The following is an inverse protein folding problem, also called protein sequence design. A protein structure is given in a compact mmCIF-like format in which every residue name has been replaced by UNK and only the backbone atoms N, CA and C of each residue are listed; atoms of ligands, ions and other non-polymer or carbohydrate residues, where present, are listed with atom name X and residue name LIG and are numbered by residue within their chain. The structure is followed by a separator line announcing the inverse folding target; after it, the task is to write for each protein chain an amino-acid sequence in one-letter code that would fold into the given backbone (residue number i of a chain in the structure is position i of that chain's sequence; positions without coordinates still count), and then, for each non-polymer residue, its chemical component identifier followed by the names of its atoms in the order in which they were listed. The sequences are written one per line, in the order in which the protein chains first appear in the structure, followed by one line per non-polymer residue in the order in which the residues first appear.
data_IF_026737104797
#
_entry.id   IF_026737104797
#
_cell.length_a   1.000
_cell.length_b   1.000
_cell.length_c   1.000
_cell.angle_alpha   90.00
_cell.angle_beta   90.00
_cell.angle_gamma   90.00
#
_symmetry.space_group_name_H-M   'P 1'
#
loop_
_entity.id
_entity.type
_entity.pdbx_description
1 polymer ?
#
# COMPACT_ATOMS: atom_id res chain seq x y z
N UNK A 1 -30.28 9.71 9.86
CA UNK A 1 -29.81 8.85 11.06
C UNK A 1 -28.02 9.32 10.93
N UNK A 2 -27.70 10.40 11.01
CA UNK A 2 -26.01 10.75 10.68
C UNK A 2 -25.62 10.00 12.36
N UNK A 3 -24.80 8.57 11.79
CA UNK A 3 -24.05 8.10 12.66
C UNK A 3 -22.51 8.89 13.38
N UNK A 4 -22.47 9.20 14.32
CA UNK A 4 -21.14 10.00 14.64
C UNK A 4 -19.97 9.44 14.32
N UNK A 5 -18.92 9.95 13.62
CA UNK A 5 -18.05 9.56 13.46
C UNK A 5 -16.47 9.12 14.17
N UNK A 6 -16.34 7.81 14.34
CA UNK A 6 -15.05 7.24 15.34
C UNK A 6 -13.77 7.41 14.88
N UNK A 7 -12.88 8.43 16.24
CA UNK A 7 -11.46 8.93 15.44
C UNK A 7 -10.99 7.09 15.32
N UNK A 8 -10.11 7.05 14.17
CA UNK A 8 -9.35 6.13 13.18
C UNK A 8 -8.46 5.46 13.89
N UNK A 9 -7.90 6.35 14.52
CA UNK A 9 -6.69 5.83 15.53
C UNK A 9 -7.16 4.69 16.79
N UNK A 10 -7.84 5.51 17.93
CA UNK A 10 -7.82 5.03 18.81
C UNK A 10 -9.65 4.32 19.29
N UNK A 11 -10.28 4.71 17.99
CA UNK A 11 -11.75 4.40 17.99
C UNK A 11 -12.39 4.47 19.86
N UNK A 12 -12.62 4.92 20.42
CA UNK A 12 -12.73 5.37 21.34
C UNK A 12 -13.24 6.58 21.97
N UNK A 13 -12.71 7.84 21.34
CA UNK A 13 -14.14 9.20 21.32
C UNK A 13 -13.82 9.58 19.90
N UNK A 14 -14.75 10.34 19.44
CA UNK A 14 -15.22 11.13 18.21
C UNK A 14 -14.27 11.71 17.66
N UNK A 15 -14.74 12.27 16.42
CA UNK A 15 -13.87 12.98 15.85
C UNK A 15 -13.61 14.26 16.14
N UNK A 16 -13.17 14.84 16.30
CA UNK A 16 -12.82 16.29 16.74
C UNK A 16 -12.81 17.09 15.29
N UNK A 17 -13.57 18.14 15.05
CA UNK A 17 -13.66 18.67 13.49
C UNK A 17 -11.86 19.19 13.70
N UNK A 18 -10.97 19.73 14.18
CA UNK A 18 -9.62 19.82 14.19
C UNK A 18 -8.62 19.15 14.06
N UNK A 19 -9.55 18.14 13.60
CA UNK A 19 -8.26 16.94 13.62
C UNK A 19 -8.74 15.63 13.36
N UNK A 20 -9.66 16.12 12.30
CA UNK A 20 -10.18 14.61 11.43
C UNK A 20 -9.06 13.89 10.13
N UNK A 21 -9.16 12.62 10.01
CA UNK A 21 -10.29 11.81 10.65
C UNK A 21 -10.33 11.30 12.45
N UNK A 22 -9.32 12.01 13.46
CA UNK A 22 -9.05 11.69 14.72
C UNK A 22 -9.69 12.70 15.61
N UNK A 23 -9.50 11.72 16.89
CA UNK A 23 -9.78 12.56 17.79
C UNK A 23 -9.05 13.46 18.94
N UNK A 24 -7.76 13.85 18.57
CA UNK A 24 -7.10 15.32 18.82
C UNK A 24 -5.71 14.79 18.15
N UNK A 25 -4.87 15.89 17.97
CA UNK A 25 -3.06 15.69 17.77
C UNK A 25 -2.62 14.53 17.94
N UNK A 26 -2.75 14.18 19.71
CA UNK A 26 -2.18 13.40 19.66
C UNK A 26 -2.42 12.04 19.10
N UNK A 27 -3.87 11.64 18.64
CA UNK A 27 -4.19 10.33 18.08
C UNK A 27 -3.25 10.42 16.27
N UNK A 28 -3.26 12.02 15.89
CA UNK A 28 -3.08 12.08 14.31
C UNK A 28 -1.61 11.37 14.29
N UNK A 29 -0.10 12.32 15.56
CA UNK A 29 0.67 11.94 15.32
C UNK A 29 1.06 10.10 16.05
N UNK A 30 0.34 9.50 16.63
CA UNK A 30 0.83 8.54 16.85
C UNK A 30 0.19 7.53 15.34
N UNK A 31 -0.84 8.02 15.19
CA UNK A 31 -1.00 7.17 13.32
C UNK A 31 -0.02 7.30 12.59
N UNK A 32 0.60 8.48 12.05
CA UNK A 32 2.11 8.91 11.52
C UNK A 32 3.04 7.70 11.79
N UNK A 33 3.55 8.27 13.76
CA UNK A 33 4.74 7.12 14.02
C UNK A 33 4.19 5.73 13.67
N UNK A 34 3.01 5.12 13.52
CA UNK A 34 2.20 3.64 13.04
C UNK A 34 2.79 3.91 11.70
N UNK A 35 2.98 4.68 10.60
CA UNK A 35 3.45 4.60 9.19
C UNK A 35 4.72 4.10 9.26
N UNK A 36 5.53 4.98 10.03
CA UNK A 36 6.75 5.83 10.07
C UNK A 36 7.61 4.40 10.64
N UNK A 37 7.03 3.81 11.74
CA UNK A 37 7.43 2.44 12.34
C UNK A 37 6.68 0.86 11.40
N UNK A 38 6.61 0.98 10.18
CA UNK A 38 5.90 0.15 9.32
C UNK A 38 5.06 -1.03 9.62
N UNK A 39 4.59 -0.30 10.86
CA UNK A 39 2.84 -1.12 11.22
C UNK A 39 2.03 -1.04 10.61
N UNK A 40 1.37 -0.59 9.87
CA UNK A 40 0.97 -0.95 8.78
C UNK A 40 1.35 -1.31 7.63
N UNK A 41 0.93 -2.62 7.28
CA UNK A 41 1.94 -3.33 5.96
C UNK A 41 0.30 -4.50 5.68
N UNK A 42 -0.15 -3.92 4.40
CA UNK A 42 -0.34 -5.07 3.75
C UNK A 42 0.14 -6.31 3.22
N UNK A 43 -0.12 -7.73 3.97
CA UNK A 43 0.50 -9.22 3.80
C UNK A 43 0.55 -9.17 2.16
N UNK A 44 1.68 -9.68 1.31
CA UNK A 44 1.79 -9.81 0.31
C UNK A 44 1.64 -11.45 0.11
N UNK A 45 0.57 -11.56 -0.98
CA UNK A 45 -0.08 -13.11 -1.29
C UNK A 45 1.37 -13.44 -1.99
N UNK A 46 0.82 -15.36 -1.84
CA UNK A 46 2.01 -15.78 -2.74
C UNK A 46 2.29 -15.19 -4.31
N UNK A 47 3.94 -14.62 -4.65
CA UNK A 47 4.18 -14.22 -5.95
C UNK A 47 4.13 -15.49 -6.80
N UNK A 48 3.19 -15.44 -7.67
CA UNK A 48 3.40 -16.71 -8.71
C UNK A 48 4.34 -15.87 -9.42
N UNK A 49 5.75 -16.81 -9.42
CA UNK A 49 6.89 -16.69 -11.21
C UNK A 49 6.57 -16.13 -12.08
N UNK A 50 5.11 -16.33 -12.40
CA UNK A 50 4.43 -15.94 -13.84
C UNK A 50 4.26 -14.33 -13.84
N UNK A 51 4.06 -13.54 -13.18
CA UNK A 51 4.09 -12.17 -13.15
C UNK A 51 5.33 -11.34 -13.30
N UNK A 52 6.49 -11.82 -13.40
CA UNK A 52 7.65 -11.82 -13.41
C UNK A 52 7.93 -11.02 -14.83
N UNK A 53 7.28 -11.09 -16.02
CA UNK A 53 7.45 -10.58 -17.35
C UNK A 53 6.88 -9.35 -17.81
N UNK A 54 7.19 -8.39 -18.59
CA UNK A 54 6.69 -7.48 -19.62
C UNK A 54 6.68 -6.32 -18.62
N UNK A 55 7.57 -5.33 -18.28
CA UNK A 55 7.96 -3.89 -18.53
C UNK A 55 9.72 -3.96 -18.80
N UNK A 56 10.11 -3.78 -20.19
CA UNK A 56 11.11 -2.87 -20.70
C UNK A 56 11.47 -3.30 -21.86
N UNK A 57 11.11 -2.25 -23.09
CA UNK A 57 11.12 -2.86 -24.25
C UNK A 57 12.60 -2.61 -25.16
N UNK A 58 13.28 -3.79 -25.93
CA UNK A 58 14.37 -3.20 -26.47
C UNK A 58 14.30 -4.64 -27.05
N UNK A 59 14.10 -4.36 -28.68
CA UNK A 59 14.09 -5.31 -30.03
C UNK A 59 15.31 -5.37 -30.05
N UNK A 60 15.83 -6.90 -30.77
CA UNK A 60 16.33 -6.80 -31.97
C UNK A 60 16.27 -7.90 -32.62
N UNK A 61 15.24 -8.53 -33.68
CA UNK A 61 15.29 -9.70 -34.38
C UNK A 61 16.49 -9.41 -35.41
N UNK A 62 17.31 -10.67 -35.09
CA UNK A 62 17.73 -10.97 -36.36
C UNK A 62 17.98 -12.73 -36.46
N UNK A 63 16.92 -12.88 -37.24
CA UNK A 63 16.65 -14.52 -37.63
C UNK A 63 17.90 -14.72 -38.33
N UNK A 64 18.68 -16.02 -38.63
CA UNK A 64 19.74 -16.62 -38.53
C UNK A 64 19.53 -17.58 -38.08
N UNK A 65 19.05 -19.68 -38.48
CA UNK A 65 19.11 -20.31 -39.32
C UNK A 65 19.42 -21.53 -38.83
N UNK A 66 18.97 -22.85 -39.10
CA UNK A 66 19.60 -23.95 -38.44
C UNK A 66 20.62 -24.20 -39.24
N UNK A 67 21.21 -25.29 -38.45
CA UNK A 67 22.59 -26.46 -38.86
C UNK A 67 22.56 -27.56 -37.98
N UNK A 68 22.03 -28.15 -37.86
CA UNK A 68 22.22 -29.69 -37.53
C UNK A 68 23.35 -30.30 -38.56
N UNK A 69 24.32 -30.76 -37.46
CA UNK A 69 24.75 -32.30 -38.11
C UNK A 69 26.29 -32.21 -36.78
#
# INVERSE_FOLDING_TARGET
MTSEARCAHCRKRPVDPAWRPFCSERCRLFDLQNWLDGRYRVAGGPMSVADATEQDGGGLETDGGEGRD
#
